data_IF_668029279763
#
_entry.id   IF_668029279763
#
_cell.length_a   1.000
_cell.length_b   1.000
_cell.length_c   1.000
_cell.angle_alpha   90.00
_cell.angle_beta   90.00
_cell.angle_gamma   90.00
#
_symmetry.space_group_name_H-M   'P 1'
#
loop_
_entity.id
_entity.type
_entity.pdbx_description
1 polymer ?
#
# COMPACT_ATOMS: atom_id res chain seq x y z
N UNK A 1 -11.85 -7.43 -28.79
CA UNK A 1 -10.34 -6.21 -28.47
C UNK A 1 -10.31 -6.48 -26.99
N UNK A 2 -9.26 -6.67 -26.49
CA UNK A 2 -8.78 -6.59 -24.45
C UNK A 2 -8.57 -5.72 -24.37
N UNK A 3 -9.56 -4.93 -23.34
CA UNK A 3 -9.09 -3.90 -22.79
C UNK A 3 -8.17 -4.34 -22.00
N UNK A 4 -6.73 -3.52 -21.22
CA UNK A 4 -5.93 -3.97 -20.33
C UNK A 4 -7.11 -3.90 -19.16
N UNK A 5 -6.47 -4.84 -18.21
CA UNK A 5 -7.26 -4.90 -17.44
C UNK A 5 -6.46 -4.22 -16.25
N UNK A 6 -7.57 -3.02 -15.68
CA UNK A 6 -7.35 -2.31 -14.51
C UNK A 6 -7.37 -3.06 -13.28
N UNK A 7 -6.43 -3.07 -11.95
CA UNK A 7 -6.63 -3.13 -10.79
C UNK A 7 -8.08 -2.80 -10.30
N UNK A 8 -8.59 -3.96 -9.70
CA UNK A 8 -9.90 -4.07 -8.95
C UNK A 8 -10.22 -3.09 -8.09
N UNK A 9 -10.95 -2.32 -7.98
CA UNK A 9 -11.41 -1.13 -7.20
C UNK A 9 -12.09 -1.68 -5.74
N UNK A 10 -11.74 -1.59 -4.96
CA UNK A 10 -11.98 -2.13 -3.60
C UNK A 10 -12.28 -1.28 -3.09
N UNK A 11 -13.75 -1.31 -2.55
CA UNK A 11 -14.59 -0.30 -1.31
C UNK A 11 -13.84 -0.51 0.27
N UNK A 12 -14.11 1.03 0.67
CA UNK A 12 -13.68 1.00 2.07
C UNK A 12 -13.63 -0.15 3.20
N UNK A 13 -15.37 -0.52 2.22
CA UNK A 13 -16.02 -1.83 3.57
C UNK A 13 -15.36 -3.10 3.11
N UNK A 14 -15.20 -3.13 1.94
CA UNK A 14 -13.77 -4.54 2.13
C UNK A 14 -12.94 -4.68 2.24
N UNK A 15 -12.27 -3.29 2.47
CA UNK A 15 -11.02 -3.66 3.20
C UNK A 15 -11.33 -3.54 4.83
N UNK A 16 -12.30 -3.10 5.13
CA UNK A 16 -12.49 -3.44 6.73
C UNK A 16 -12.67 -4.08 6.99
N UNK A 17 -13.34 -5.12 6.43
CA UNK A 17 -13.96 -6.30 6.13
C UNK A 17 -12.13 -7.37 6.34
N UNK A 18 -11.76 -7.41 5.08
CA UNK A 18 -10.38 -8.12 4.88
C UNK A 18 -9.23 -7.95 6.50
N UNK A 19 -9.26 -6.60 6.81
CA UNK A 19 -8.48 -6.01 7.92
C UNK A 19 -9.02 -6.57 9.25
N UNK A 20 -10.55 -6.62 9.49
CA UNK A 20 -11.09 -7.61 10.15
C UNK A 20 -10.52 -8.98 10.83
N UNK A 21 -10.42 -9.27 9.66
CA UNK A 21 -9.98 -11.02 9.66
C UNK A 21 -8.82 -11.01 10.17
N UNK A 22 -7.81 -10.21 9.52
CA UNK A 22 -6.11 -10.57 9.47
C UNK A 22 -6.12 -9.82 11.11
N UNK A 23 -4.57 -10.48 11.51
CA UNK A 23 -4.08 -10.42 12.76
C UNK A 23 -3.39 -8.72 12.37
N UNK A 24 -3.76 -7.92 13.87
CA UNK A 24 -2.89 -6.76 13.59
C UNK A 24 -1.81 -6.48 12.96
N UNK A 25 -1.51 -5.33 12.17
CA UNK A 25 0.13 -5.41 11.81
C UNK A 25 0.99 -4.83 12.94
N UNK A 26 2.47 -5.71 12.77
CA UNK A 26 3.00 -4.65 13.96
C UNK A 26 3.65 -3.80 14.11
N UNK A 27 4.00 -3.36 15.44
CA UNK A 27 4.44 -1.81 15.38
C UNK A 27 4.79 -0.70 14.03
N UNK A 28 6.34 -1.26 13.09
CA UNK A 28 6.55 -1.08 12.36
C UNK A 28 5.90 -0.50 10.97
N UNK A 29 5.08 -2.18 10.77
CA UNK A 29 3.67 -1.57 9.85
C UNK A 29 3.04 -0.29 10.14
N UNK A 30 2.20 -0.42 11.41
CA UNK A 30 1.01 0.38 11.60
C UNK A 30 1.82 2.13 11.75
N UNK A 31 3.60 2.18 12.02
CA UNK A 31 3.59 3.67 11.83
C UNK A 31 3.81 4.08 10.72
N UNK A 32 4.19 2.78 9.57
CA UNK A 32 4.53 3.32 8.18
C UNK A 32 2.96 3.77 7.92
N UNK A 33 2.30 3.17 8.36
CA UNK A 33 0.06 3.40 7.41
C UNK A 33 -0.10 4.69 8.12
N UNK A 34 0.22 5.04 9.42
CA UNK A 34 -0.01 6.13 9.82
C UNK A 34 1.36 7.06 9.23
N UNK A 35 1.49 6.91 8.84
CA UNK A 35 2.81 8.24 8.52
C UNK A 35 2.33 8.49 7.01
N UNK A 36 1.89 7.43 6.31
CA UNK A 36 1.52 7.39 4.61
C UNK A 36 -0.12 7.88 4.74
N UNK A 37 -0.71 7.85 5.85
CA UNK A 37 -2.19 8.53 5.97
C UNK A 37 -2.41 10.04 5.89
N UNK A 38 -0.99 10.19 6.93
CA UNK A 38 -0.67 11.43 7.39
C UNK A 38 0.06 12.34 6.64
N UNK A 39 0.36 11.94 5.31
CA UNK A 39 1.15 12.52 4.90
C UNK A 39 0.03 13.51 3.97
N UNK A 40 0.93 14.12 3.63
CA UNK A 40 -0.23 15.57 2.55
C UNK A 40 -0.11 14.62 1.38
N UNK A 41 -1.77 14.87 1.15
CA UNK A 41 -2.22 14.54 -0.30
C UNK A 41 -2.60 12.74 -0.01
N UNK A 42 -1.60 12.41 1.06
CA UNK A 42 -1.51 10.70 1.28
C UNK A 42 -0.29 10.44 0.18
N UNK A 43 0.77 10.87 0.61
CA UNK A 43 1.49 10.49 -1.28
C UNK A 43 3.32 10.65 0.17
N UNK A 44 3.68 9.33 -0.06
CA UNK A 44 5.04 9.30 0.40
C UNK A 44 5.89 8.23 -0.92
N UNK A 45 6.99 7.94 -0.03
CA UNK A 45 8.04 7.12 -0.59
C UNK A 45 8.68 5.90 0.06
N UNK A 46 8.64 4.95 -0.48
CA UNK A 46 9.43 3.26 0.70
C UNK A 46 10.42 4.24 1.26
N UNK A 47 11.58 5.04 1.11
CA UNK A 47 12.11 5.72 1.82
C UNK A 47 11.55 6.48 3.24
N UNK A 48 10.68 7.51 2.61
CA UNK A 48 10.23 8.01 3.99
C UNK A 48 9.58 6.77 5.06
N UNK A 49 8.58 5.88 4.45
CA UNK A 49 8.22 5.35 5.10
C UNK A 49 8.94 4.52 5.69
N UNK A 50 10.08 4.25 4.99
CA UNK A 50 11.23 3.42 5.85
C UNK A 50 11.59 4.14 7.30
N UNK A 51 11.96 5.15 7.07
CA UNK A 51 12.29 6.23 7.97
C UNK A 51 11.29 6.24 9.03
N UNK A 52 9.74 6.44 9.11
CA UNK A 52 8.96 6.37 9.63
C UNK A 52 8.66 5.20 10.98
N UNK A 53 9.25 3.90 9.96
CA UNK A 53 9.17 2.59 10.86
C UNK A 53 10.93 2.76 11.73
N UNK A 54 11.39 3.58 11.67
CA UNK A 54 12.98 2.82 12.31
C UNK A 54 13.73 2.23 11.49
N UNK A 55 13.77 1.92 10.03
CA UNK A 55 14.23 1.20 9.13
C UNK A 55 15.53 2.14 8.84
N UNK A 56 16.61 1.68 8.53
CA UNK A 56 17.68 2.10 8.14
C UNK A 56 17.77 2.08 6.33
N UNK A 57 17.12 1.60 5.45
CA UNK A 57 17.18 1.28 4.64
C UNK A 57 15.27 1.10 4.09
N UNK A 58 15.14 1.42 2.33
CA UNK A 58 13.54 1.44 1.82
C UNK A 58 13.61 -0.21 1.58
N UNK A 59 14.56 -1.36 1.81
CA UNK A 59 14.25 -2.70 1.33
C UNK A 59 13.24 -3.38 2.24
N UNK A 60 13.44 -3.06 3.81
CA UNK A 60 12.31 -4.03 4.80
C UNK A 60 11.08 -3.05 4.61
N UNK A 61 10.82 -1.55 4.13
CA UNK A 61 9.77 -1.40 4.05
C UNK A 61 8.68 -1.57 2.58
N UNK A 62 9.53 -1.54 1.79
CA UNK A 62 8.79 -2.43 1.02
C UNK A 62 8.58 -3.63 0.65
N UNK A 63 9.52 -4.47 1.46
CA UNK A 63 8.94 -6.08 1.45
C UNK A 63 7.57 -5.87 2.58
N UNK A 64 7.73 -5.67 3.59
CA UNK A 64 6.44 -5.69 4.73
C UNK A 64 5.24 -4.75 4.34
N UNK A 65 5.32 -3.58 3.41
CA UNK A 65 3.89 -3.24 3.16
C UNK A 65 3.67 -4.14 2.10
N UNK A 66 4.66 -4.79 0.64
CA UNK A 66 3.68 -5.44 -0.32
C UNK A 66 3.26 -7.09 0.60
N UNK A 67 4.11 -6.99 1.29
CA UNK A 67 3.32 -8.55 2.40
C UNK A 67 1.89 -8.28 2.88
N UNK A 68 1.97 -7.26 2.96
CA UNK A 68 0.74 -6.53 3.87
C UNK A 68 -0.52 -6.73 2.67
N UNK A 69 -0.15 -5.33 2.20
CA UNK A 69 -0.95 -5.60 0.86
C UNK A 69 -1.52 -6.76 0.13
N UNK A 70 -0.50 -8.11 0.00
CA UNK A 70 -0.37 -9.70 -0.81
C UNK A 70 -1.84 -9.68 0.32
N UNK A 71 -2.04 -10.25 1.43
CA UNK A 71 -2.56 -10.82 2.61
C UNK A 71 -3.96 -10.18 2.40
N UNK A 72 -4.11 -8.56 2.52
CA UNK A 72 -5.37 -8.11 1.99
C UNK A 72 -5.85 -8.71 0.63
N UNK A 73 -5.06 -8.66 -0.69
CA UNK A 73 -5.45 -9.26 -1.55
C UNK A 73 -5.96 -10.61 -1.51
N UNK A 74 -5.59 -11.50 -0.98
CA UNK A 74 -5.69 -13.09 -0.53
C UNK A 74 -6.99 -13.03 -0.14
N UNK A 75 -7.27 -12.46 1.14
CA UNK A 75 -8.24 -12.43 2.18
C UNK A 75 -9.69 -11.92 0.76
N UNK A 76 -9.34 -11.05 0.02
CA UNK A 76 -10.32 -10.44 -1.51
C UNK A 76 -10.49 -11.65 -2.05
N UNK A 77 -9.55 -12.40 -2.24
CA UNK A 77 -9.37 -13.42 -3.01
C UNK A 77 -9.38 -12.68 -4.75
N UNK A 78 -8.29 -11.92 -4.81
CA UNK A 78 -7.86 -11.35 -5.91
C UNK A 78 -5.91 -11.86 -6.35
N UNK A 79 -6.52 -12.55 -6.89
CA UNK A 79 -5.10 -12.44 -7.92
C UNK A 79 -3.92 -11.52 -9.19
N UNK A 80 -2.32 -12.24 -8.36
CA UNK A 80 -1.55 -11.50 -8.56
C UNK A 80 -1.77 -11.01 -9.90
N UNK A 81 -1.71 -12.01 -10.63
CA UNK A 81 -1.73 -11.53 -12.67
C UNK A 81 -2.85 -10.76 -13.37
N UNK A 82 -3.89 -10.56 -11.83
CA UNK A 82 -4.25 -9.18 -12.74
C UNK A 82 -4.30 -7.72 -12.34
N UNK A 83 -2.91 -8.22 -11.36
CA UNK A 83 -2.22 -6.82 -10.96
C UNK A 83 -1.48 -6.57 -11.80
N UNK A 84 -0.70 -5.48 -12.41
CA UNK A 84 0.36 -4.71 -12.87
C UNK A 84 1.14 -3.58 -12.53
N UNK A 85 1.90 -3.76 -11.88
CA UNK A 85 2.55 -2.34 -11.42
C UNK A 85 4.27 -2.24 -12.13
N UNK A 86 4.82 -1.11 -12.98
CA UNK A 86 5.56 -0.95 -13.35
C UNK A 86 7.07 -0.65 -12.19
N UNK A 87 6.90 -1.65 -11.23
CA UNK A 87 8.39 -1.25 -10.23
C UNK A 87 8.75 -2.70 -9.86
N UNK A 88 9.68 -3.04 -9.18
CA UNK A 88 9.75 -4.45 -8.60
C UNK A 88 9.29 -4.47 -7.74
N UNK A 89 8.28 -3.66 -7.37
CA UNK A 89 7.41 -3.75 -5.95
C UNK A 89 6.70 -4.88 -6.19
N UNK A 90 5.77 -5.43 -4.83
CA UNK A 90 5.21 -6.65 -4.86
C UNK A 90 4.11 -5.54 -5.52
N UNK A 91 3.31 -6.46 -6.56
CA UNK A 91 2.18 -6.22 -7.65
C UNK A 91 0.92 -6.00 -6.61
N UNK A 92 1.34 -6.30 -5.49
CA UNK A 92 -0.63 -6.22 -4.57
C UNK A 92 -0.20 -5.11 -4.17
N UNK A 93 0.92 -3.93 -4.31
CA UNK A 93 0.67 -2.73 -3.44
C UNK A 93 -0.07 -1.97 -3.76
N UNK A 94 -0.23 -2.42 -5.85
CA UNK A 94 -1.65 -1.58 -6.31
C UNK A 94 -2.98 -1.36 -5.47
N UNK A 95 -3.30 -2.42 -5.13
CA UNK A 95 -4.92 -2.40 -4.12
C UNK A 95 -4.67 -1.61 -3.04
N UNK A 96 -3.54 -0.81 -2.59
CA UNK A 96 -3.83 -0.09 -1.56
C UNK A 96 -3.20 1.36 -2.07
N UNK A 97 -2.56 1.95 -2.58
CA UNK A 97 -2.12 2.64 -3.42
C UNK A 97 -1.96 2.37 -4.95
N UNK A 98 -1.61 3.89 -5.32
CA UNK A 98 -1.51 4.01 -6.91
C UNK A 98 0.13 4.73 -6.86
N UNK A 99 1.01 4.14 -8.00
CA UNK A 99 2.02 4.46 -8.13
C UNK A 99 2.58 5.84 -9.15
N UNK A 100 3.29 6.90 -8.89
CA UNK A 100 3.25 7.60 -9.64
C UNK A 100 4.38 7.85 -9.78
N UNK A 101 5.06 8.19 -10.97
CA UNK A 101 6.38 8.24 -11.27
C UNK A 101 6.95 9.29 -11.12
N UNK A 102 8.05 9.77 -10.81
CA UNK A 102 8.55 11.48 -10.28
C UNK A 102 8.85 11.93 -12.00
N UNK A 103 8.75 13.04 -11.97
CA UNK A 103 8.90 13.72 -12.93
C UNK A 103 10.71 13.92 -13.71
N UNK A 104 11.47 13.86 -12.38
CA UNK A 104 12.45 13.93 -12.64
C UNK A 104 13.81 12.45 -12.88
N UNK A 105 14.22 12.50 -13.86
CA UNK A 105 15.26 10.92 -14.21
C UNK A 105 16.03 10.26 -13.12
N UNK A 106 16.67 11.57 -12.85
CA UNK A 106 18.12 11.23 -11.58
C UNK A 106 17.38 10.34 -10.48
N UNK A 107 16.19 10.34 -9.97
CA UNK A 107 16.26 9.62 -8.58
C UNK A 107 14.71 8.80 -8.82
N UNK A 108 14.84 7.57 -9.04
CA UNK A 108 13.88 6.55 -9.22
C UNK A 108 12.91 6.21 -7.49
N UNK A 109 12.66 7.16 -6.99
CA UNK A 109 11.66 6.55 -5.99
C UNK A 109 10.52 6.71 -6.41
N UNK A 110 9.81 6.03 -6.80
CA UNK A 110 7.98 6.46 -6.96
C UNK A 110 7.36 6.79 -6.02
N UNK A 111 6.57 7.78 -6.35
CA UNK A 111 5.49 8.22 -5.02
C UNK A 111 4.48 7.10 -5.19
N UNK A 112 4.11 6.87 -4.07
CA UNK A 112 3.26 5.85 -3.85
C UNK A 112 1.71 6.91 -2.82
N UNK A 113 0.80 6.84 -3.90
CA UNK A 113 -0.42 7.39 -3.15
C UNK A 113 -1.60 6.58 -2.48
N UNK A 114 -1.49 6.57 -1.39
CA UNK A 114 -2.44 5.64 -0.90
C UNK A 114 -4.10 5.83 -0.97
N UNK A 115 -4.67 4.99 -1.69
CA UNK A 115 -5.99 5.11 -2.02
C UNK A 115 -6.61 5.64 -0.73
N UNK A 116 -7.96 6.25 -1.44
CA UNK A 116 -8.93 7.06 -0.67
C UNK A 116 -9.85 5.94 0.12
N UNK A 117 -9.93 4.33 -0.56
CA UNK A 117 -10.77 3.99 0.10
C UNK A 117 -10.42 3.04 1.44
N UNK A 118 -8.76 2.67 0.73
CA UNK A 118 -7.76 2.43 1.94
C UNK A 118 -7.43 3.25 3.13
N UNK A 119 -7.76 4.39 2.73
CA UNK A 119 -7.15 5.56 3.50
C UNK A 119 -8.28 5.43 4.97
N UNK A 120 -9.27 5.43 4.43
CA UNK A 120 -11.10 5.25 5.02
C UNK A 120 -11.02 4.01 6.14
N UNK A 121 -11.09 2.91 5.19
CA UNK A 121 -10.59 1.54 6.29
C UNK A 121 -9.75 1.76 7.43
N UNK A 122 -8.78 2.24 7.35
CA UNK A 122 -7.58 2.42 7.94
C UNK A 122 -8.20 3.45 9.40
N UNK A 123 -8.76 4.26 9.05
CA UNK A 123 -9.33 5.41 10.16
C UNK A 123 -10.37 5.12 10.80
N UNK A 124 -10.96 4.11 10.17
CA UNK A 124 -12.24 3.31 10.81
C UNK A 124 -11.76 2.17 12.02
N UNK A 125 -10.56 1.47 11.35
CA UNK A 125 -9.92 0.53 12.09
C UNK A 125 -8.95 0.49 13.04
N UNK A 126 -8.72 -0.27 14.15
CA UNK A 126 -7.54 -0.41 15.08
C UNK A 126 -6.29 -0.67 14.40
N UNK A 127 -5.77 -0.29 13.59
CA UNK A 127 -4.46 -0.74 13.05
C UNK A 127 -3.34 0.64 13.08
N UNK A 128 -4.57 1.83 13.15
CA UNK A 128 -3.43 3.30 13.55
C UNK A 128 -3.02 3.44 14.38
N UNK A 129 -4.46 2.84 15.46
CA UNK A 129 -4.81 3.52 17.10
C UNK A 129 -2.85 2.82 18.19
#
# INVERSE_FOLDING_TARGET
MTRPKRPPIISAGQFLEAMSHMRRPSASIRKMLRAHLNSRGRVSTMTLLAEAAGYTSFSPANLHYGALARRIGKHLAISEPTLRIPTASDAYLSLIGDFIRPNEVTNAHWLLVMKPEFAEALRASNWIK
#
